data_IF_754129099319
#
_entry.id   IF_754129099319
#
_cell.length_a   1.000
_cell.length_b   1.000
_cell.length_c   1.000
_cell.angle_alpha   90.00
_cell.angle_beta   90.00
_cell.angle_gamma   90.00
#
_symmetry.space_group_name_H-M   'P 1'
#
loop_
_entity.id
_entity.type
_entity.pdbx_description
1 polymer ?
#
# COMPACT_ATOMS: atom_id res chain seq x y z
N UNK A 1 -10.43 -2.53 -13.24
CA UNK A 1 -11.75 -1.95 -12.46
C UNK A 1 -11.89 -0.49 -12.95
N UNK A 2 -13.01 -0.15 -13.22
CA UNK A 2 -13.97 1.04 -13.35
C UNK A 2 -14.59 1.61 -12.07
N UNK A 3 -14.45 3.08 -12.17
CA UNK A 3 -14.11 3.79 -10.97
C UNK A 3 -15.90 3.61 -10.16
N UNK A 4 -16.38 3.62 -11.17
CA UNK A 4 -18.02 3.74 -10.62
C UNK A 4 -18.14 2.15 -9.67
N UNK A 5 -17.39 1.31 -9.42
CA UNK A 5 -17.14 0.23 -8.53
C UNK A 5 -16.82 0.47 -7.23
N UNK A 6 -16.81 1.15 -7.28
CA UNK A 6 -15.44 1.97 -5.97
C UNK A 6 -17.11 3.12 -5.23
N UNK A 7 -17.97 3.84 -6.36
CA UNK A 7 -18.67 4.68 -5.87
C UNK A 7 -19.78 4.65 -4.63
N UNK A 8 -20.68 3.53 -4.23
CA UNK A 8 -21.33 3.44 -3.10
C UNK A 8 -20.67 2.74 -1.58
N UNK A 9 -19.16 2.98 -2.14
CA UNK A 9 -18.95 1.93 -1.15
C UNK A 9 -17.59 2.87 -0.30
N UNK A 10 -17.08 3.69 -1.04
CA UNK A 10 -15.53 3.84 -0.96
C UNK A 10 -15.79 5.06 -0.85
N UNK A 11 -15.75 5.71 -2.18
CA UNK A 11 -16.35 7.51 -2.70
C UNK A 11 -17.75 7.89 -1.70
N UNK A 12 -18.91 7.63 -1.93
CA UNK A 12 -20.05 7.68 -0.82
C UNK A 12 -19.51 7.83 0.71
N UNK A 13 -18.92 6.55 1.02
CA UNK A 13 -18.26 6.51 2.44
C UNK A 13 -17.95 7.70 3.22
N UNK A 14 -16.90 8.31 2.30
CA UNK A 14 -16.17 9.54 2.54
C UNK A 14 -17.01 10.71 3.04
N UNK A 15 -17.95 10.14 1.70
CA UNK A 15 -19.28 11.47 2.14
C UNK A 15 -19.94 11.34 3.48
N UNK A 16 -20.30 10.29 3.88
CA UNK A 16 -21.45 9.90 4.95
C UNK A 16 -20.34 10.16 6.35
N UNK A 17 -19.09 10.17 6.24
CA UNK A 17 -18.51 9.93 7.25
C UNK A 17 -17.88 11.49 7.80
N UNK A 18 -17.60 12.19 6.38
CA UNK A 18 -17.70 13.98 6.69
C UNK A 18 -18.85 14.55 7.16
N UNK A 19 -20.08 13.94 7.02
CA UNK A 19 -21.75 14.53 6.92
C UNK A 19 -21.84 14.00 8.44
N UNK A 20 -21.14 12.99 9.17
CA UNK A 20 -21.11 12.60 10.46
C UNK A 20 -20.24 13.32 11.30
N UNK A 21 -19.16 13.85 10.83
CA UNK A 21 -18.11 14.86 11.49
C UNK A 21 -19.02 16.34 11.48
N UNK A 22 -19.02 17.24 10.52
CA UNK A 22 -19.54 18.04 10.68
C UNK A 22 -21.11 18.01 11.68
N UNK A 23 -21.63 17.14 11.42
CA UNK A 23 -23.21 17.03 12.24
C UNK A 23 -22.34 17.17 14.09
N UNK A 24 -21.67 17.10 14.33
CA UNK A 24 -20.78 17.08 15.58
C UNK A 24 -21.45 18.22 16.21
N UNK A 25 -22.27 18.02 17.55
CA UNK A 25 -22.37 19.41 18.77
C UNK A 25 -21.40 20.04 18.95
N UNK A 26 -20.18 19.75 19.32
CA UNK A 26 -18.34 20.11 19.43
C UNK A 26 -18.59 21.24 19.23
N UNK A 27 -18.10 22.21 19.78
CA UNK A 27 -17.54 23.83 19.39
C UNK A 27 -16.12 23.86 18.02
N UNK A 28 -15.43 22.56 18.20
CA UNK A 28 -14.31 21.81 17.60
C UNK A 28 -14.58 20.91 16.85
N UNK A 29 -15.22 20.40 15.07
CA UNK A 29 -14.99 20.07 14.72
C UNK A 29 -13.92 18.55 14.70
N UNK A 30 -14.90 17.28 15.05
CA UNK A 30 -13.60 16.05 15.17
C UNK A 30 -12.83 16.17 14.16
N UNK A 31 -12.06 15.82 14.28
CA UNK A 31 -10.85 14.81 13.48
C UNK A 31 -11.06 14.18 12.13
N UNK A 32 -11.30 14.25 10.90
CA UNK A 32 -11.54 13.42 10.30
C UNK A 32 -10.13 13.14 9.27
N UNK A 33 -9.36 11.58 9.73
CA UNK A 33 -8.39 11.39 8.96
C UNK A 33 -8.96 10.07 7.83
N UNK A 34 -8.43 10.58 6.52
CA UNK A 34 -8.66 9.75 5.40
C UNK A 34 -7.29 9.29 5.49
N UNK A 35 -7.23 7.90 4.99
CA UNK A 35 -6.37 6.93 4.62
C UNK A 35 -6.56 6.43 3.17
N UNK A 36 -5.22 7.04 2.93
CA UNK A 36 -5.43 7.18 1.17
C UNK A 36 -4.13 6.22 0.94
N UNK A 37 -3.94 6.52 -0.23
CA UNK A 37 -2.87 5.25 -0.68
C UNK A 37 -2.14 6.05 -1.82
N UNK A 38 -0.40 5.41 -1.89
CA UNK A 38 -0.13 5.65 -2.96
C UNK A 38 -0.45 6.13 -4.50
N UNK A 39 -1.37 4.65 -5.09
CA UNK A 39 -1.97 4.75 -5.90
C UNK A 39 -3.02 5.91 -6.06
N UNK A 40 -3.01 6.72 -5.62
CA UNK A 40 -3.75 8.14 -5.94
C UNK A 40 -2.62 8.95 -6.29
N UNK A 41 -1.18 8.92 -6.62
CA UNK A 41 -0.63 9.66 -7.08
C UNK A 41 0.70 8.83 -8.08
N UNK A 42 0.11 7.34 -8.61
CA UNK A 42 0.96 6.27 -8.99
C UNK A 42 1.72 6.94 -10.45
N UNK A 43 1.34 8.05 -11.17
CA UNK A 43 1.75 8.46 -12.42
C UNK A 43 2.24 9.60 -11.29
N UNK A 44 3.14 10.00 -10.45
CA UNK A 44 3.42 11.20 -10.28
C UNK A 44 4.68 11.42 -11.11
N UNK A 45 4.95 12.41 -11.81
CA UNK A 45 6.21 12.73 -13.05
C UNK A 45 6.82 13.86 -12.15
N UNK A 46 6.41 14.62 -11.10
CA UNK A 46 6.75 16.42 -10.78
C UNK A 46 8.31 16.25 -10.34
N UNK A 47 8.87 15.33 -9.54
CA UNK A 47 9.85 14.79 -8.71
C UNK A 47 10.88 13.62 -8.82
N UNK A 48 11.71 13.25 -7.34
CA UNK A 48 12.10 12.37 -7.34
C UNK A 48 11.49 11.55 -6.44
N UNK A 49 10.71 12.71 -5.57
CA UNK A 49 9.41 12.16 -4.77
C UNK A 49 8.15 12.65 -4.58
N UNK A 50 7.32 12.23 -4.26
CA UNK A 50 5.86 12.92 -4.14
C UNK A 50 5.92 13.65 -3.11
N UNK A 51 6.26 15.45 -3.28
CA UNK A 51 5.52 15.97 -2.31
C UNK A 51 4.22 15.91 -1.11
N UNK A 52 4.55 15.91 -0.01
CA UNK A 52 2.76 15.64 1.33
C UNK A 52 2.43 16.99 1.25
N UNK A 53 1.85 17.13 -0.18
CA UNK A 53 0.94 17.93 -0.54
C UNK A 53 -0.90 17.64 -1.26
N UNK A 54 -1.47 18.48 -1.25
CA UNK A 54 -2.78 18.18 -2.28
C UNK A 54 -2.32 18.28 -3.40
N UNK A 55 -3.16 17.63 -4.43
CA UNK A 55 -3.04 17.52 -6.30
C UNK A 55 -4.75 17.77 -6.68
N UNK A 56 -4.73 18.22 -7.40
CA UNK A 56 -6.33 18.57 -8.37
C UNK A 56 -6.21 17.81 -9.80
N UNK A 57 -5.26 17.62 -10.06
CA UNK A 57 -5.28 16.88 -11.61
C UNK A 57 -5.44 15.16 -11.51
N UNK A 58 -5.97 14.59 -12.16
CA UNK A 58 -6.58 13.66 -11.80
C UNK A 58 -5.95 12.46 -12.77
N UNK A 59 -4.46 13.77 -13.80
CA UNK A 59 -3.89 12.63 -14.35
C UNK A 59 -2.46 11.66 -13.77
N UNK A 60 -2.28 12.65 -12.36
CA UNK A 60 -1.53 11.58 -11.54
C UNK A 60 -1.68 10.30 -10.56
N UNK A 61 -2.68 9.96 -11.15
CA UNK A 61 -3.31 8.81 -10.43
C UNK A 61 -3.63 7.37 -12.20
N UNK A 62 -3.49 6.29 -11.67
CA UNK A 62 -4.07 5.23 -12.12
C UNK A 62 -5.58 5.38 -11.90
N UNK A 63 -6.46 4.38 -12.74
CA UNK A 63 -7.47 4.20 -13.43
C UNK A 63 -8.34 3.08 -11.74
N UNK A 64 -9.18 2.91 -11.86
CA UNK A 64 -9.82 2.23 -10.93
C UNK A 64 -9.86 2.24 -9.00
N UNK A 65 -9.09 1.79 -8.38
CA UNK A 65 -8.61 1.96 -6.63
C UNK A 65 -7.57 3.42 -6.77
N UNK A 66 -6.64 3.48 -7.33
CA UNK A 66 -5.86 4.92 -7.25
C UNK A 66 -6.85 6.09 -7.56
N UNK A 67 -7.88 5.72 -8.66
CA UNK A 67 -8.64 7.17 -8.73
C UNK A 67 -9.82 7.35 -7.64
N UNK A 68 -10.23 6.28 -6.93
CA UNK A 68 -11.09 6.11 -6.08
C UNK A 68 -10.44 6.88 -4.77
N UNK A 69 -9.47 6.71 -4.49
CA UNK A 69 -8.69 7.63 -3.33
C UNK A 69 -8.16 8.51 -3.95
N UNK A 70 -7.66 9.16 -4.95
CA UNK A 70 -7.99 10.85 -5.27
C UNK A 70 -9.35 11.35 -5.11
N UNK A 71 -10.09 10.86 -5.72
CA UNK A 71 -11.53 11.18 -5.54
C UNK A 71 -11.49 11.66 -4.05
N UNK A 72 -11.85 10.67 -3.08
CA UNK A 72 -11.82 10.62 -1.58
C UNK A 72 -10.78 11.70 -1.22
N UNK A 73 -9.80 12.34 -1.23
CA UNK A 73 -8.93 13.46 -1.47
C UNK A 73 -9.39 14.60 -1.49
N UNK A 74 -9.69 14.91 -2.86
CA UNK A 74 -10.45 15.89 -3.62
C UNK A 74 -12.06 15.85 -2.66
N UNK A 75 -12.65 14.93 -1.87
CA UNK A 75 -14.07 15.47 -1.17
C UNK A 75 -13.31 16.39 0.17
N UNK A 76 -12.46 15.57 0.80
CA UNK A 76 -11.94 16.09 1.84
C UNK A 76 -11.37 17.46 1.73
N UNK A 77 -10.52 17.82 0.54
CA UNK A 77 -10.39 19.09 0.57
C UNK A 77 -11.13 20.06 0.64
N UNK A 78 -12.22 19.52 -0.64
CA UNK A 78 -13.35 20.61 -0.79
C UNK A 78 -14.31 20.53 0.63
N UNK A 79 -14.26 19.81 1.48
CA UNK A 79 -14.95 20.03 2.83
C UNK A 79 -14.40 20.67 3.71
N UNK A 80 -12.58 20.46 3.99
CA UNK A 80 -12.24 21.43 4.85
C UNK A 80 -12.51 22.94 4.65
N UNK A 81 -12.31 22.99 2.72
CA UNK A 81 -11.79 24.60 2.65
C UNK A 81 -13.39 25.52 2.46
N UNK A 82 -14.23 24.18 2.00
CA UNK A 82 -15.78 24.72 1.84
C UNK A 82 -16.62 24.59 2.96
N UNK A 83 -16.37 23.79 4.17
CA UNK A 83 -17.55 23.23 5.35
C UNK A 83 -16.74 23.38 6.59
N UNK A 84 -15.25 23.73 6.98
CA UNK A 84 -14.83 23.95 7.89
C UNK A 84 -14.62 22.73 8.59
N UNK A 85 -14.31 21.22 7.85
CA UNK A 85 -13.86 20.14 8.01
C UNK A 85 -12.93 20.17 9.05
N UNK A 86 -12.30 19.36 9.94
CA UNK A 86 -10.89 19.31 10.01
C UNK A 86 -10.25 17.85 9.67
N UNK A 87 -10.06 18.01 8.24
CA UNK A 87 -9.46 16.89 7.73
C UNK A 87 -7.85 16.74 7.84
N UNK A 88 -7.69 15.40 7.71
CA UNK A 88 -6.33 15.25 7.58
C UNK A 88 -6.05 13.48 6.83
N UNK A 89 -5.09 14.06 5.43
CA UNK A 89 -5.02 12.97 4.62
C UNK A 89 -3.73 12.40 4.58
N UNK A 90 -3.73 10.72 4.51
CA UNK A 90 -2.37 10.04 4.77
C UNK A 90 -2.83 8.98 3.33
N UNK A 91 -1.54 9.14 2.43
CA UNK A 91 -1.15 8.09 1.63
C UNK A 91 -0.21 7.60 2.07
N UNK A 92 -0.81 5.99 2.00
CA UNK A 92 -0.12 4.85 2.92
C UNK A 92 1.00 4.00 1.36
N UNK A 93 1.91 4.36 1.47
CA UNK A 93 2.69 2.94 0.62
C UNK A 93 2.90 1.44 1.19
N UNK A 94 3.54 1.25 0.90
CA UNK A 94 3.37 -0.57 0.48
C UNK A 94 3.57 -1.08 2.32
N UNK A 95 2.36 -1.48 2.79
CA UNK A 95 1.96 -2.06 4.16
C UNK A 95 3.02 -3.40 4.01
N UNK A 96 3.32 -4.12 4.57
CA UNK A 96 4.00 -5.49 5.74
C UNK A 96 3.38 -6.15 6.60
N UNK A 97 3.86 -7.15 7.18
CA UNK A 97 3.21 -7.86 7.76
C UNK A 97 3.56 -7.42 9.23
N UNK A 98 2.41 -7.62 10.57
CA UNK A 98 3.26 -7.05 12.07
C UNK A 98 4.93 -7.25 12.37
N UNK A 99 5.26 -6.83 13.17
CA UNK A 99 6.69 -6.59 13.68
C UNK A 99 6.49 -7.92 14.76
N UNK A 100 5.56 -7.96 15.15
CA UNK A 100 5.18 -8.75 16.37
C UNK A 100 4.04 -9.78 16.00
N UNK A 101 3.64 -10.83 17.50
CA UNK A 101 3.35 -11.82 16.90
C UNK A 101 3.02 -12.58 16.23
N UNK A 102 2.06 -13.75 15.22
CA UNK A 102 2.54 -14.30 14.17
C UNK A 102 3.38 -13.33 13.14
N UNK A 103 3.58 -12.27 13.12
CA UNK A 103 3.85 -11.66 11.47
C UNK A 103 2.71 -11.61 10.26
N UNK A 104 1.82 -11.28 11.32
CA UNK A 104 -0.02 -11.26 10.58
C UNK A 104 0.05 -10.44 9.07
N UNK A 105 -0.19 -10.96 8.03
CA UNK A 105 0.08 -10.13 6.30
C UNK A 105 -1.10 -10.79 5.88
N UNK A 106 -1.91 -9.91 5.03
CA UNK A 106 -2.64 -10.01 4.30
C UNK A 106 -2.53 -11.06 2.91
N UNK A 107 -3.17 -12.43 3.35
CA UNK A 107 -2.99 -13.06 2.20
C UNK A 107 -2.78 -12.84 0.36
N UNK A 108 -4.10 -12.00 0.62
CA UNK A 108 -4.93 -11.22 -0.80
C UNK A 108 -4.11 -10.01 -1.24
N UNK A 109 -3.11 -9.91 -0.72
CA UNK A 109 -2.23 -8.53 -1.13
C UNK A 109 -1.19 -9.24 -2.43
N UNK A 110 -0.15 -8.29 -2.91
CA UNK A 110 0.19 -8.67 -3.83
C UNK A 110 1.59 -9.53 -3.67
N UNK A 111 2.17 -8.78 -2.54
CA UNK A 111 3.28 -9.73 -2.00
C UNK A 111 3.07 -10.86 -1.52
N UNK A 112 2.36 -10.96 -0.75
CA UNK A 112 1.65 -12.68 -0.35
C UNK A 112 1.48 -13.66 -0.91
N UNK A 113 0.57 -12.93 -2.34
CA UNK A 113 0.31 -13.75 -3.32
C UNK A 113 1.37 -14.16 -4.45
N UNK A 114 2.47 -13.16 -4.60
CA UNK A 114 3.56 -13.21 -5.22
C UNK A 114 4.53 -14.55 -4.44
N UNK A 115 4.21 -14.31 -2.92
CA UNK A 115 5.32 -15.52 -2.56
C UNK A 115 4.24 -16.83 -2.82
N UNK A 116 3.24 -17.06 -2.32
CA UNK A 116 2.44 -18.29 -2.81
C UNK A 116 2.57 -18.54 -4.01
N UNK A 117 2.20 -17.80 -5.04
CA UNK A 117 2.23 -18.22 -6.44
C UNK A 117 4.05 -18.95 -6.89
N UNK A 118 4.80 -18.15 -6.29
CA UNK A 118 5.94 -18.59 -6.90
C UNK A 118 6.42 -20.12 -6.17
N UNK A 119 6.01 -19.98 -4.53
CA UNK A 119 6.44 -21.20 -4.26
C UNK A 119 4.98 -22.63 -4.99
N UNK A 120 4.45 -22.50 -5.59
CA UNK A 120 3.40 -23.28 -6.13
C UNK A 120 3.87 -23.49 -7.59
N UNK A 121 4.71 -22.65 -8.58
CA UNK A 121 5.60 -22.90 -9.67
C UNK A 121 6.80 -23.06 -9.55
N UNK A 122 7.61 -23.02 -8.49
CA UNK A 122 8.55 -23.65 -8.41
C UNK A 122 9.46 -22.39 -8.73
N UNK A 123 9.19 -21.06 -8.92
CA UNK A 123 9.80 -20.50 -9.46
C UNK A 123 9.89 -18.94 -8.70
N UNK A 124 10.98 -18.11 -8.37
CA UNK A 124 10.67 -16.94 -7.94
C UNK A 124 11.58 -15.54 -8.69
N UNK A 125 10.62 -14.19 -8.92
CA UNK A 125 11.26 -13.34 -10.02
C UNK A 125 12.31 -12.87 -8.83
N UNK A 126 13.81 -12.55 -9.62
CA UNK A 126 14.63 -12.26 -8.64
C UNK A 126 14.99 -10.54 -8.82
N UNK A 127 14.64 -9.94 -10.18
CA UNK A 127 14.62 -8.88 -10.61
C UNK A 127 13.95 -7.73 -10.82
N UNK A 128 12.87 -7.67 -9.08
CA UNK A 128 11.88 -6.84 -9.04
C UNK A 128 13.04 -5.13 -8.22
N UNK A 129 12.58 -4.24 -8.11
CA UNK A 129 13.57 -2.71 -7.69
C UNK A 129 13.23 -3.02 -6.00
N UNK A 130 14.47 -2.13 -5.10
CA UNK A 130 14.05 -2.79 -3.98
C UNK A 130 12.81 -2.01 -3.18
N UNK A 131 12.15 -2.27 -2.10
CA UNK A 131 11.06 -2.43 -1.60
C UNK A 131 11.12 -1.20 -0.40
N UNK A 132 10.21 -0.62 0.01
CA UNK A 132 9.73 0.20 1.25
C UNK A 132 8.69 -0.15 2.03
N UNK A 133 8.76 -1.74 2.58
CA UNK A 133 7.87 -2.22 2.97
C UNK A 133 7.51 -1.73 4.87
N UNK A 134 6.52 -1.23 4.91
CA UNK A 134 6.18 -0.43 6.89
C UNK A 134 5.67 -1.56 7.19
N UNK A 135 6.05 -1.94 8.39
CA UNK A 135 5.21 -2.92 9.02
C UNK A 135 3.89 -2.60 9.43
N UNK A 136 2.83 -3.24 9.52
CA UNK A 136 1.27 -2.70 9.42
C UNK A 136 1.32 -2.47 11.09
N UNK A 137 2.04 -2.77 12.60
CA UNK A 137 1.77 -2.12 13.86
C UNK A 137 2.33 -1.05 13.46
N UNK A 138 3.93 -0.89 12.89
CA UNK A 138 4.07 0.36 12.86
C UNK A 138 3.97 1.56 12.43
N UNK A 139 3.12 1.31 11.05
CA UNK A 139 1.88 2.33 10.71
C UNK A 139 0.74 2.71 11.18
N UNK A 140 0.02 1.89 12.03
CA UNK A 140 -0.04 1.74 12.62
C UNK A 140 -0.28 2.69 14.47
N UNK A 141 0.89 2.59 14.45
CA UNK A 141 1.49 3.59 15.80
C UNK A 141 1.37 5.00 14.98
N UNK A 142 2.10 5.27 13.84
CA UNK A 142 2.13 6.75 13.18
C UNK A 142 1.04 7.36 13.11
N UNK A 143 0.08 6.11 12.83
CA UNK A 143 -1.33 7.21 12.75
C UNK A 143 -2.31 7.62 13.61
N UNK A 144 -1.78 6.62 14.64
CA UNK A 144 -2.28 7.08 16.02
C UNK A 144 -1.34 8.39 16.43
N UNK A 145 0.00 8.67 16.67
CA UNK A 145 0.65 9.65 17.01
C UNK A 145 -0.05 10.88 16.18
N UNK A 146 -0.13 10.86 14.54
CA UNK A 146 -0.71 11.94 13.87
C UNK A 146 -2.00 12.34 14.44
N UNK A 147 -2.65 11.34 15.11
CA UNK A 147 -4.28 11.60 15.83
C UNK A 147 -4.53 12.73 16.31
N UNK A 148 -3.21 12.65 17.56
CA UNK A 148 -3.21 13.55 18.64
C UNK A 148 -2.21 14.65 18.28
N UNK A 149 -2.12 15.14 17.09
CA UNK A 149 -1.52 16.27 16.30
C UNK A 149 -2.02 17.54 17.06
N UNK A 150 -1.89 19.06 17.73
CA UNK A 150 -2.72 19.42 18.24
C UNK A 150 -2.99 20.75 16.90
N UNK A 151 -2.50 20.68 15.83
CA UNK A 151 -2.68 21.90 15.02
C UNK A 151 -3.30 21.33 13.97
N UNK A 152 -4.54 22.03 13.60
CA UNK A 152 -4.85 22.01 11.75
C UNK A 152 -5.62 23.00 11.80
N UNK A 153 -5.05 23.98 10.61
CA UNK A 153 -5.83 25.22 9.86
C UNK A 153 -6.03 24.80 8.75
N UNK A 154 -6.01 23.94 7.76
CA UNK A 154 -5.83 23.61 6.72
C UNK A 154 -5.90 21.82 6.55
N UNK A 155 -5.97 21.47 5.17
CA UNK A 155 -6.20 19.98 4.95
C UNK A 155 -4.64 19.67 5.01
N UNK A 156 -4.32 18.76 5.96
CA UNK A 156 -3.30 18.35 6.50
C UNK A 156 -2.52 16.99 5.12
N UNK A 157 -1.52 16.86 4.48
CA UNK A 157 -1.01 15.89 4.03
C UNK A 157 0.09 15.02 4.60
N UNK A 158 0.12 13.91 4.74
CA UNK A 158 1.17 12.85 5.27
C UNK A 158 1.36 11.96 4.68
N UNK A 159 2.62 11.14 4.40
CA UNK A 159 3.04 10.01 3.84
C UNK A 159 3.44 9.23 4.91
N UNK A 160 2.98 8.08 4.62
CA UNK A 160 3.20 6.31 5.46
C UNK A 160 4.13 5.42 4.20
N UNK A 161 5.32 5.92 4.70
CA UNK A 161 6.01 5.20 4.06
C UNK A 161 7.76 4.75 4.45
N UNK A 162 7.84 3.47 4.92
CA UNK A 162 9.15 3.68 4.91
C UNK A 162 10.37 4.45 4.37
N UNK A 163 11.43 4.75 4.55
CA UNK A 163 12.16 5.77 3.78
C UNK A 163 13.67 4.61 3.91
N UNK A 164 13.68 4.14 4.19
CA UNK A 164 14.86 2.89 3.77
C UNK A 164 14.27 1.37 3.27
N UNK A 165 15.11 1.25 2.51
CA UNK A 165 14.88 0.36 1.03
C UNK A 165 14.89 -0.91 1.76
N UNK A 166 14.56 -1.97 1.40
CA UNK A 166 14.92 -3.34 1.59
C UNK A 166 14.87 -4.37 0.18
N UNK A 167 16.86 -4.43 0.21
CA UNK A 167 17.22 -5.02 -1.08
C UNK A 167 15.32 -6.14 -1.47
N UNK A 168 15.71 -6.59 -2.95
CA UNK A 168 14.78 -7.59 -3.17
C UNK A 168 15.75 -8.91 -3.52
N UNK A 169 16.94 -8.80 -3.40
CA UNK A 169 17.47 -9.53 -3.96
C UNK A 169 17.81 -10.36 -2.73
N UNK A 170 17.83 -9.55 -0.83
CA UNK A 170 18.34 -10.19 0.07
C UNK A 170 16.57 -11.12 0.30
N UNK A 171 15.59 -10.09 0.25
CA UNK A 171 14.17 -10.54 0.05
C UNK A 171 13.75 -12.04 -0.43
N UNK A 172 14.34 -12.27 -1.84
CA UNK A 172 14.63 -13.82 -2.95
C UNK A 172 14.90 -14.48 -2.29
N UNK A 173 16.65 -14.34 -1.85
CA UNK A 173 17.70 -15.12 -1.09
C UNK A 173 16.55 -15.70 -0.01
N UNK A 174 16.36 -15.10 0.95
CA UNK A 174 15.42 -15.61 2.16
C UNK A 174 14.24 -16.60 1.39
N UNK A 175 13.45 -16.02 0.55
CA UNK A 175 11.95 -16.51 -0.20
C UNK A 175 12.82 -17.94 -0.35
N UNK A 176 13.82 -18.01 -1.37
CA UNK A 176 13.96 -19.06 -2.36
C UNK A 176 14.40 -20.12 -1.33
N UNK A 177 15.29 -20.16 0.18
CA UNK A 177 16.01 -20.70 0.50
C UNK A 177 15.39 -21.62 1.81
N UNK A 178 14.29 -20.49 2.20
CA UNK A 178 13.25 -20.90 3.45
C UNK A 178 12.29 -22.23 2.85
N UNK A 179 11.46 -22.16 1.77
CA UNK A 179 10.99 -23.38 1.24
C UNK A 179 11.65 -24.62 1.21
N UNK A 180 10.79 -25.85 1.64
CA UNK A 180 11.63 -27.10 1.96
C UNK A 180 12.44 -27.74 0.05
N UNK A 181 12.12 -26.80 -0.72
CA UNK A 181 11.91 -26.84 -2.33
C UNK A 181 12.98 -25.54 -2.86
N UNK A 182 13.68 -25.65 -2.68
CA UNK A 182 14.80 -24.51 -3.56
C UNK A 182 13.93 -24.52 -4.76
N UNK A 183 13.64 -23.06 -4.84
CA UNK A 183 13.10 -21.96 -6.10
C UNK A 183 14.31 -21.54 -7.06
N UNK A 184 13.68 -22.06 -8.46
CA UNK A 184 14.38 -21.49 -9.52
C UNK A 184 14.04 -19.67 -9.47
N UNK A 185 15.38 -19.19 -9.24
CA UNK A 185 15.20 -17.86 -9.73
C UNK A 185 15.27 -17.49 -11.43
N UNK A 186 14.29 -16.62 -11.55
CA UNK A 186 13.88 -16.27 -12.67
C UNK A 186 13.27 -15.19 -13.41
N UNK A 187 13.52 -14.44 -14.39
CA UNK A 187 13.02 -12.67 -14.72
C UNK A 187 11.92 -12.90 -13.96
N UNK A 188 11.28 -11.79 -13.57
CA UNK A 188 9.83 -11.00 -13.73
C UNK A 188 8.76 -11.43 -14.65
N UNK A 189 9.33 -10.96 -15.76
CA UNK A 189 8.76 -11.20 -17.04
C UNK A 189 8.58 -12.87 -17.56
N UNK A 190 9.51 -13.97 -17.15
CA UNK A 190 9.48 -15.36 -17.21
C UNK A 190 7.69 -16.19 -16.53
N UNK A 191 8.54 -15.03 -14.51
CA UNK A 191 7.29 -15.42 -13.85
C UNK A 191 6.07 -15.17 -14.03
N UNK A 192 5.70 -14.05 -14.91
CA UNK A 192 4.36 -13.87 -15.04
C UNK A 192 3.81 -15.04 -16.65
N UNK A 193 4.92 -15.02 -17.47
CA UNK A 193 4.14 -16.03 -18.61
C UNK A 193 4.62 -17.04 -18.09
N UNK A 194 5.42 -18.00 -16.38
CA UNK A 194 4.47 -18.94 -16.20
C UNK A 194 3.14 -19.19 -15.41
N UNK A 195 2.95 -18.19 -15.13
CA UNK A 195 1.56 -17.51 -13.91
C UNK A 195 0.57 -17.60 -15.52
N UNK A 196 0.82 -16.66 -16.55
CA UNK A 196 -0.40 -17.21 -17.24
C UNK A 196 -0.50 -18.37 -18.21
N UNK A 197 0.89 -19.27 -18.20
CA UNK A 197 0.96 -20.42 -18.60
C UNK A 197 -0.41 -21.44 -17.75
N UNK A 198 0.41 -21.33 -16.92
CA UNK A 198 -0.53 -22.33 -15.65
C UNK A 198 -1.96 -21.65 -15.51
N UNK A 199 -2.34 -20.81 -15.76
CA UNK A 199 -3.75 -20.24 -15.42
C UNK A 199 -4.68 -20.37 -16.55
N UNK A 200 -4.01 -21.34 -17.26
CA UNK A 200 -4.99 -21.48 -19.20
C UNK A 200 -5.06 -22.68 -18.90
N UNK A 201 -4.54 -23.86 -18.35
CA UNK A 201 -4.56 -25.14 -17.86
C UNK A 201 -5.75 -25.84 -17.02
N UNK A 202 -6.37 -26.81 -18.23
CA UNK A 202 -7.68 -26.88 -17.95
C UNK A 202 -8.35 -27.90 -16.36
N UNK A 203 -7.21 -28.09 -15.91
CA UNK A 203 -7.16 -28.52 -14.26
C UNK A 203 -6.14 -27.29 -13.28
N UNK A 204 -5.73 -26.05 -13.88
CA UNK A 204 -5.77 -25.23 -12.76
C UNK A 204 -6.25 -24.51 -11.82
N UNK A 205 -6.08 -25.49 -10.32
CA UNK A 205 -7.07 -24.25 -9.01
C UNK A 205 -6.60 -23.07 -9.48
N UNK A 206 -7.15 -21.93 -9.78
CA UNK A 206 -6.99 -20.71 -9.49
C UNK A 206 -6.17 -20.21 -7.75
N UNK A 207 -6.87 -21.18 -6.65
CA UNK A 207 -6.36 -21.01 -5.87
C UNK A 207 -5.07 -21.32 -5.61
N UNK A 208 -4.58 -21.95 -6.41
CA UNK A 208 -2.99 -22.97 -6.60
C UNK A 208 -2.20 -21.27 -6.75
N UNK A 209 -2.91 -21.11 -7.86
CA UNK A 209 -1.50 -19.97 -8.34
C UNK A 209 -2.69 -18.44 -8.41
N UNK A 210 -2.37 -17.88 -6.93
CA UNK A 210 -3.45 -16.79 -7.09
C UNK A 210 -3.07 -15.43 -7.96
N UNK A 211 -1.87 -15.43 -8.51
CA UNK A 211 -1.43 -14.08 -9.07
C UNK A 211 -2.30 -13.90 -10.52
N UNK A 212 -2.37 -15.36 -10.78
CA UNK A 212 -3.30 -14.94 -11.82
C UNK A 212 -4.85 -13.58 -11.66
N UNK A 213 -5.55 -13.34 -10.78
CA UNK A 213 -5.98 -12.53 -10.13
C UNK A 213 -5.34 -11.23 -10.47
N UNK A 214 -3.88 -11.11 -10.47
CA UNK A 214 -3.60 -9.93 -10.37
C UNK A 214 -2.19 -9.89 -11.71
N UNK A 215 -2.52 -10.18 -12.44
CA UNK A 215 -1.65 -9.81 -14.20
C UNK A 215 -1.44 -9.00 -13.70
N UNK A 216 -2.39 -7.91 -14.39
CA UNK A 216 -2.99 -6.59 -14.69
C UNK A 216 -1.55 -5.84 -14.10
N UNK A 217 -2.06 -5.58 -12.47
CA UNK A 217 -1.16 -5.48 -11.52
C UNK A 217 0.18 -5.87 -11.67
N UNK A 218 1.11 -6.70 -12.06
CA UNK A 218 2.05 -7.49 -11.87
C UNK A 218 3.19 -6.67 -13.29
N UNK A 219 2.22 -6.80 -14.45
CA UNK A 219 2.52 -6.47 -15.57
C UNK A 219 2.89 -4.50 -16.03
N UNK A 220 2.27 -3.70 -15.02
CA UNK A 220 2.08 -2.52 -15.44
C UNK A 220 1.71 -1.71 -13.90
N UNK A 221 1.95 -1.85 -13.03
CA UNK A 221 1.54 -1.57 -11.56
C UNK A 221 2.88 -1.58 -10.44
N UNK A 222 3.84 -2.28 -10.65
CA UNK A 222 4.66 -3.04 -9.60
C UNK A 222 5.56 -1.95 -9.38
N UNK A 223 6.23 -0.90 -10.20
CA UNK A 223 6.59 0.28 -9.72
C UNK A 223 5.85 1.45 -9.12
N UNK A 224 5.86 1.98 -7.97
CA UNK A 224 5.45 3.15 -7.58
C UNK A 224 6.14 4.25 -7.69
N UNK A 225 6.17 4.89 -7.36
CA UNK A 225 6.89 6.69 -6.78
C UNK A 225 7.10 6.62 -5.59
N UNK A 226 7.66 6.99 -5.19
CA UNK A 226 8.60 7.44 -3.66
C UNK A 226 7.84 8.52 -3.32
N UNK A 227 7.58 8.07 -2.06
CA UNK A 227 6.87 9.45 -1.28
C UNK A 227 7.73 10.28 -0.64
N UNK A 228 7.76 11.76 -0.60
CA UNK A 228 8.39 12.44 0.70
C UNK A 228 7.97 11.79 1.66
N UNK A 229 8.19 12.12 2.98
CA UNK A 229 8.23 11.41 4.34
C UNK A 229 8.48 12.41 5.39
N UNK A 230 9.00 13.89 5.29
CA UNK A 230 9.87 14.67 6.25
C UNK A 230 8.61 14.79 7.01
N UNK A 231 7.65 15.55 6.70
CA UNK A 231 6.56 15.85 7.86
C UNK A 231 6.08 14.82 8.74
N UNK A 232 6.28 13.37 8.28
CA UNK A 232 5.28 12.46 8.74
C UNK A 232 6.82 12.02 10.04
N UNK A 233 7.89 12.22 9.51
CA UNK A 233 9.15 11.95 10.43
C UNK A 233 9.20 12.65 11.83
N UNK A 234 9.08 14.07 11.43
CA UNK A 234 8.43 14.82 12.54
C UNK A 234 7.90 14.45 13.47
N UNK A 235 6.72 13.57 13.31
CA UNK A 235 5.48 13.18 14.36
C UNK A 235 5.56 12.41 14.56
N UNK A 236 6.19 10.87 14.01
CA UNK A 236 6.36 10.04 14.28
C UNK A 236 7.80 9.14 13.68
N UNK A 237 8.97 9.52 14.11
CA UNK A 237 9.82 8.73 13.72
C UNK A 237 10.17 7.39 13.34
N UNK A 238 9.36 7.08 14.61
CA UNK A 238 9.36 5.38 14.03
C UNK A 238 9.27 4.81 12.79
N UNK A 239 8.19 5.88 11.88
CA UNK A 239 8.19 5.51 10.84
C UNK A 239 9.37 5.04 10.23
N UNK A 240 10.78 5.44 10.41
CA UNK A 240 11.94 5.28 10.24
C UNK A 240 12.55 3.99 10.58
N UNK A 241 11.64 2.72 9.66
CA UNK A 241 11.76 1.17 10.54
C UNK A 241 13.01 0.82 10.46
N UNK A 242 14.27 1.30 9.40
CA UNK A 242 14.58 0.13 8.86
C UNK A 242 14.47 -0.66 7.86
N UNK A 243 15.79 -1.07 7.39
CA UNK A 243 15.22 -2.33 6.14
C UNK A 243 14.73 -3.37 6.71
N UNK A 244 13.80 -4.19 6.43
CA UNK A 244 13.23 -5.02 6.84
C UNK A 244 14.76 -6.90 6.52
N UNK A 245 14.58 -6.58 7.62
CA UNK A 245 15.60 -8.12 8.02
C UNK A 245 15.05 -9.46 7.64
N UNK A 246 16.23 -10.00 7.51
CA UNK A 246 15.72 -11.81 7.15
C UNK A 246 14.98 -12.47 8.06
N UNK A 247 15.17 -12.41 9.20
CA UNK A 247 14.56 -13.10 10.29
C UNK A 247 13.29 -12.75 10.57
N UNK A 248 12.46 -10.97 9.55
CA UNK A 248 11.19 -10.77 9.71
C UNK A 248 10.80 -11.04 8.45
N UNK A 249 11.93 -11.77 7.56
CA UNK A 249 11.18 -11.95 5.96
C UNK A 249 10.74 -13.36 6.47
N UNK A 250 11.59 -14.14 7.10
CA UNK A 250 11.23 -16.20 7.31
C UNK A 250 9.81 -15.91 7.80
N UNK A 251 9.55 -14.47 8.94
CA UNK A 251 7.90 -14.40 10.20
C UNK A 251 6.96 -14.72 8.83
N UNK A 252 7.24 -14.08 8.14
CA UNK A 252 6.33 -13.28 7.01
C UNK A 252 5.89 -14.74 6.39
N UNK A 253 6.91 -15.27 5.69
CA UNK A 253 6.76 -16.16 5.01
C UNK A 253 6.18 -17.72 5.72
N UNK A 254 6.31 -17.86 7.32
CA UNK A 254 5.92 -19.08 8.48
C UNK A 254 4.61 -18.44 8.35
N UNK A 255 3.84 -17.29 8.31
CA UNK A 255 2.55 -16.97 8.72
C UNK A 255 1.72 -17.18 7.15
N UNK A 256 2.28 -17.15 6.00
CA UNK A 256 1.90 -17.45 4.23
C UNK A 256 1.34 -18.84 4.85
N UNK A 257 2.16 -19.76 5.63
CA UNK A 257 2.33 -20.90 5.62
C UNK A 257 3.10 -21.98 4.67
N UNK A 258 4.44 -20.94 3.98
CA UNK A 258 5.23 -21.29 3.44
C UNK A 258 6.64 -21.69 3.64
#
# INVERSE_FOLDING_TARGET
MALESFEKTHIAGVRHLIDLALSSPHPDCPRLIFLSSIAAVAKYRGGSQVPEVAFEDPSITGLGYGLSKFVGERIIDNAVRDAGLNGTVIRIGQLSGATCGSGAWSRTEQYPILFMSSVAMGVFPIDLPPVRWTPVDVAARVIISQSFYPKAKAVEYFHLENPDLTSWQDIAGVAATYHSRRLQFVSMQEWIDQVKRLSREPRSDANKIPAARLLEFYETQITMPVLNVDRTLELGPELRFGPIRDSMITKYLEYLGL
#
